data_IF_776951522687
#
_entry.id   IF_776951522687
#
_cell.length_a   1.000
_cell.length_b   1.000
_cell.length_c   1.000
_cell.angle_alpha   90.00
_cell.angle_beta   90.00
_cell.angle_gamma   90.00
#
_symmetry.space_group_name_H-M   'P 1'
#
loop_
_entity.id
_entity.type
_entity.pdbx_description
1 polymer ?
#
# COMPACT_ATOMS: atom_id res chain seq x y z
N UNK A 1 -32.25 -16.68 28.50
CA UNK A 1 -31.34 -16.73 27.45
C UNK A 1 -30.65 -15.33 26.96
N UNK A 2 -29.38 -14.55 27.35
CA UNK A 2 -29.54 -13.40 26.96
C UNK A 2 -29.30 -14.10 25.32
N UNK A 3 -29.33 -12.74 24.31
CA UNK A 3 -29.50 -12.71 22.82
C UNK A 3 -27.95 -12.13 22.95
N UNK A 4 -26.93 -12.71 22.17
CA UNK A 4 -26.04 -12.08 21.42
C UNK A 4 -26.35 -11.51 20.54
N UNK A 5 -26.18 -9.55 20.86
CA UNK A 5 -26.68 -8.77 20.33
C UNK A 5 -25.96 -8.28 19.05
N UNK A 6 -24.74 -8.77 19.61
CA UNK A 6 -23.51 -8.70 18.38
C UNK A 6 -22.36 -9.16 18.37
N UNK A 7 -22.24 -9.96 16.93
CA UNK A 7 -20.53 -10.92 16.87
C UNK A 7 -19.87 -9.95 15.49
N UNK A 8 -18.86 -9.52 16.77
CA UNK A 8 -17.77 -8.96 15.65
C UNK A 8 -16.40 -10.17 15.47
N UNK A 9 -15.92 -10.50 14.59
CA UNK A 9 -14.51 -11.10 14.44
C UNK A 9 -14.12 -10.33 12.97
N UNK A 10 -12.52 -11.24 13.16
CA UNK A 10 -11.33 -10.78 12.23
C UNK A 10 -10.83 -12.34 11.89
N UNK A 11 -10.87 -12.74 11.18
CA UNK A 11 -10.40 -13.91 11.14
C UNK A 11 -9.06 -13.69 9.57
N UNK A 12 -7.89 -14.28 10.15
CA UNK A 12 -7.62 -14.21 9.27
C UNK A 12 -6.48 -15.91 9.31
N UNK A 13 -6.55 -16.35 7.79
CA UNK A 13 -5.60 -17.54 7.06
C UNK A 13 -4.36 -17.37 6.14
N UNK A 14 -3.40 -18.80 6.21
CA UNK A 14 -2.28 -18.42 5.17
C UNK A 14 -2.35 -19.97 5.52
N UNK A 15 -2.51 -20.71 3.68
CA UNK A 15 -2.26 -21.97 3.34
C UNK A 15 -1.14 -22.06 2.47
N UNK A 16 -0.32 -22.99 2.91
CA UNK A 16 0.51 -23.33 1.39
C UNK A 16 -0.57 -24.00 0.04
N UNK A 17 -0.10 -23.81 -0.76
CA UNK A 17 -0.70 -24.61 -2.23
C UNK A 17 -0.06 -25.90 -2.78
N UNK A 18 0.44 -26.50 -1.76
CA UNK A 18 1.01 -27.87 -2.39
C UNK A 18 -0.19 -28.99 -2.74
N UNK A 19 -0.01 -28.80 -4.52
CA UNK A 19 -0.80 -29.32 -5.08
C UNK A 19 -1.80 -29.10 -4.97
N UNK A 20 -2.47 -28.63 -4.44
CA UNK A 20 -4.30 -27.97 -4.06
C UNK A 20 -4.17 -27.84 -5.72
N UNK A 21 -5.52 -27.99 -6.42
CA UNK A 21 -5.99 -28.36 -7.69
C UNK A 21 -7.42 -27.26 -7.56
N UNK A 22 -8.04 -27.37 -6.18
CA UNK A 22 -9.01 -26.52 -6.05
C UNK A 22 -8.62 -25.43 -4.94
N UNK A 23 -9.06 -24.56 -5.61
CA UNK A 23 -8.58 -23.30 -4.69
C UNK A 23 -10.22 -22.44 -4.22
N UNK A 24 -11.10 -22.23 -3.24
CA UNK A 24 -11.94 -21.32 -3.00
C UNK A 24 -11.78 -19.93 -3.69
N UNK A 25 -12.65 -19.54 -4.49
CA UNK A 25 -12.72 -18.16 -4.95
C UNK A 25 -13.37 -17.13 -3.47
N UNK A 26 -13.38 -16.05 -4.18
CA UNK A 26 -13.93 -14.76 -2.61
C UNK A 26 -15.33 -15.05 -2.52
N UNK A 27 -15.88 -15.66 -3.53
CA UNK A 27 -17.36 -15.85 -3.91
C UNK A 27 -17.81 -17.13 -2.86
N UNK A 28 -17.07 -18.09 -3.37
CA UNK A 28 -17.45 -19.27 -2.62
C UNK A 28 -17.30 -19.29 -0.91
N UNK A 29 -16.28 -18.15 -0.32
CA UNK A 29 -16.09 -17.69 0.92
C UNK A 29 -16.91 -16.81 1.37
N UNK A 30 -17.39 -16.27 0.54
CA UNK A 30 -18.81 -14.92 1.17
C UNK A 30 -20.05 -16.13 1.11
N UNK A 31 -20.24 -16.97 0.46
CA UNK A 31 -20.94 -17.87 0.60
C UNK A 31 -21.14 -18.62 1.67
N UNK A 32 -20.47 -18.73 2.51
CA UNK A 32 -20.68 -19.52 3.32
C UNK A 32 -21.04 -18.89 4.84
N UNK A 33 -21.40 -17.71 4.48
CA UNK A 33 -21.48 -16.40 5.38
C UNK A 33 -23.44 -15.92 5.28
N UNK A 34 -23.91 -16.78 3.62
CA UNK A 34 -25.27 -16.28 3.62
C UNK A 34 -26.43 -16.54 4.43
N UNK A 35 -26.06 -16.98 5.28
CA UNK A 35 -27.26 -17.64 6.06
C UNK A 35 -27.42 -16.94 7.52
N UNK A 36 -25.90 -16.00 7.82
CA UNK A 36 -26.08 -15.50 8.84
C UNK A 36 -26.77 -14.04 9.08
N UNK A 37 -27.28 -13.60 9.89
CA UNK A 37 -28.43 -12.55 9.88
C UNK A 37 -27.40 -11.36 9.96
N UNK A 38 -26.36 -11.52 10.15
CA UNK A 38 -25.11 -10.44 10.43
C UNK A 38 -24.77 -9.72 8.56
N UNK A 39 -25.58 -9.04 7.98
CA UNK A 39 -25.67 -9.02 5.89
C UNK A 39 -23.59 -8.41 6.17
N UNK A 40 -23.01 -8.21 6.84
CA UNK A 40 -21.45 -7.03 7.01
C UNK A 40 -20.69 -7.94 7.15
N UNK A 41 -20.57 -8.72 6.99
CA UNK A 41 -18.97 -9.80 6.45
C UNK A 41 -18.40 -10.03 5.33
N UNK A 42 -17.09 -9.44 5.26
CA UNK A 42 -16.22 -9.16 4.17
C UNK A 42 -15.32 -10.13 4.34
N UNK A 43 -15.33 -11.02 3.22
CA UNK A 43 -14.12 -11.98 2.55
C UNK A 43 -13.23 -11.20 1.72
N UNK A 44 -11.59 -11.50 1.86
CA UNK A 44 -10.99 -11.33 0.54
C UNK A 44 -10.41 -12.39 0.66
N UNK A 45 -9.96 -12.81 -0.42
CA UNK A 45 -8.75 -14.37 -0.81
C UNK A 45 -7.83 -14.20 -1.94
N UNK A 46 -6.80 -14.25 -1.38
CA UNK A 46 -5.56 -14.22 -2.90
C UNK A 46 -4.69 -15.48 -2.30
N UNK A 47 -4.37 -15.66 -3.86
CA UNK A 47 -3.65 -16.72 -4.29
C UNK A 47 -2.28 -16.37 -5.02
N UNK A 48 -1.04 -16.70 -4.34
CA UNK A 48 -0.10 -16.18 -4.72
C UNK A 48 1.16 -17.29 -5.47
N UNK A 49 1.24 -17.56 -6.47
CA UNK A 49 1.60 -18.46 -7.33
C UNK A 49 3.32 -18.95 -7.31
N UNK A 50 4.05 -17.20 -7.02
CA UNK A 50 5.60 -17.57 -6.96
C UNK A 50 5.71 -17.65 -5.62
N UNK A 51 5.28 -17.61 -4.80
CA UNK A 51 5.29 -17.85 -3.30
C UNK A 51 4.77 -19.07 -3.05
N UNK A 52 3.78 -20.04 -3.74
CA UNK A 52 2.93 -20.58 -3.60
C UNK A 52 2.08 -21.00 -2.45
N UNK A 53 1.50 -19.63 -1.64
CA UNK A 53 0.68 -19.41 -0.58
C UNK A 53 -0.40 -18.90 -0.95
N UNK A 54 -1.36 -19.13 -0.31
CA UNK A 54 -3.43 -18.21 -0.07
C UNK A 54 -3.19 -18.04 1.23
N UNK A 55 -3.84 -16.50 1.27
CA UNK A 55 -3.98 -15.70 2.28
C UNK A 55 -5.99 -15.53 2.14
N UNK A 56 -6.79 -15.74 3.15
CA UNK A 56 -8.09 -15.49 3.13
C UNK A 56 -8.11 -14.58 4.59
N UNK A 57 -8.97 -13.73 4.44
CA UNK A 57 -9.29 -12.76 5.23
C UNK A 57 -10.53 -12.22 5.57
N UNK A 58 -11.08 -13.05 6.74
CA UNK A 58 -12.66 -12.53 6.80
C UNK A 58 -13.48 -12.07 8.02
N UNK A 59 -13.94 -11.03 7.95
CA UNK A 59 -14.08 -9.97 9.09
C UNK A 59 -15.83 -9.37 9.35
N UNK A 60 -16.13 -9.21 10.25
CA UNK A 60 -17.27 -8.51 10.59
C UNK A 60 -17.31 -7.08 10.13
N UNK A 61 -17.65 -5.99 9.04
CA UNK A 61 -17.56 -4.67 9.10
C UNK A 61 -18.59 -3.85 9.69
N UNK A 62 -18.52 -2.91 10.10
CA UNK A 62 -16.73 -2.60 10.60
C UNK A 62 -15.97 -3.25 11.70
N UNK A 63 -14.87 -3.63 11.69
CA UNK A 63 -13.79 -4.24 12.22
C UNK A 63 -13.06 -3.13 12.97
N UNK A 64 -13.25 -2.96 14.14
CA UNK A 64 -12.30 -1.94 14.80
C UNK A 64 -10.64 -2.42 14.90
N UNK A 65 -9.78 -2.67 14.02
CA UNK A 65 -8.40 -3.09 13.99
C UNK A 65 -7.97 -1.91 14.19
N UNK A 66 -6.74 -1.80 14.80
CA UNK A 66 -5.62 -0.82 14.45
C UNK A 66 -4.65 -1.20 12.73
N UNK A 67 -4.60 -2.23 12.46
CA UNK A 67 -3.66 -2.46 11.26
C UNK A 67 -4.42 -3.64 10.72
N UNK A 68 -3.59 -3.16 9.41
CA UNK A 68 -4.43 -4.29 8.45
C UNK A 68 -3.30 -4.51 7.25
N UNK A 69 -2.80 -5.74 7.43
CA UNK A 69 -1.45 -6.71 6.85
C UNK A 69 -1.73 -7.06 5.35
N UNK A 70 -0.69 -7.46 4.50
CA UNK A 70 -1.01 -8.08 3.13
C UNK A 70 -1.90 -7.41 2.01
N UNK A 71 -2.69 -6.07 2.12
CA UNK A 71 -3.98 -5.94 1.10
C UNK A 71 -3.21 -6.30 0.06
N UNK A 72 -4.31 -6.66 -0.88
CA UNK A 72 -3.93 -7.37 -2.49
C UNK A 72 -5.09 -6.19 -3.40
N UNK A 73 -4.45 -6.55 -4.28
CA UNK A 73 -5.64 -5.91 -5.55
C UNK A 73 -7.23 -6.26 -5.75
N UNK A 74 -7.26 -7.30 -4.86
CA UNK A 74 -8.73 -7.57 -4.44
C UNK A 74 -9.25 -6.91 -3.56
N UNK A 75 -8.68 -6.22 -2.78
CA UNK A 75 -9.11 -5.57 -1.90
C UNK A 75 -10.61 -4.60 -2.29
N UNK A 76 -11.57 -5.17 -1.66
CA UNK A 76 -13.05 -4.47 -1.92
C UNK A 76 -13.25 -2.89 -1.50
N UNK A 77 -12.31 -2.36 -0.71
CA UNK A 77 -12.35 -0.87 -0.33
C UNK A 77 -13.02 -0.58 0.64
N UNK A 78 -14.17 0.02 1.39
CA UNK A 78 -14.80 0.57 2.37
C UNK A 78 -13.83 1.61 3.09
N UNK A 79 -14.26 1.96 3.89
CA UNK A 79 -13.59 2.88 4.93
C UNK A 79 -13.48 2.48 6.27
N UNK A 80 -12.51 2.31 6.85
CA UNK A 80 -11.46 2.05 8.11
C UNK A 80 -11.06 3.06 8.66
N UNK A 81 -11.93 3.69 9.19
CA UNK A 81 -11.39 5.02 10.01
C UNK A 81 -10.70 4.40 11.68
N UNK A 82 -10.14 3.28 11.86
CA UNK A 82 -9.42 2.88 12.90
C UNK A 82 -7.81 2.27 12.88
N UNK A 83 -7.80 1.81 11.43
CA UNK A 83 -6.68 1.89 10.81
C UNK A 83 -5.65 2.56 10.78
N UNK A 84 -4.64 2.46 11.05
CA UNK A 84 -2.83 3.22 11.48
C UNK A 84 -2.02 2.59 10.82
N UNK A 85 -1.74 1.56 10.26
CA UNK A 85 -0.39 0.87 9.70
C UNK A 85 -1.45 -0.18 8.79
N UNK A 86 -0.75 -0.03 8.21
CA UNK A 86 -1.34 -0.73 6.58
C UNK A 86 0.26 -1.34 5.78
N UNK A 87 0.07 -2.92 5.06
CA UNK A 87 0.89 -2.94 4.52
C UNK A 87 -0.02 -3.80 2.90
N UNK A 88 1.24 -3.16 2.04
CA UNK A 88 0.48 -3.64 0.61
C UNK A 88 1.31 -4.81 0.44
N UNK A 89 1.10 -5.87 -0.49
CA UNK A 89 1.79 -7.15 -1.08
C UNK A 89 0.57 -7.72 -1.67
N UNK A 90 1.28 -7.64 -3.33
CA UNK A 90 0.80 -8.17 -4.23
C UNK A 90 1.93 -9.03 -5.50
N UNK A 91 1.15 -10.29 -5.87
CA UNK A 91 2.31 -10.76 -7.48
C UNK A 91 1.83 -9.52 -8.78
N UNK A 92 0.70 -9.13 -8.59
CA UNK A 92 0.54 -8.48 -9.40
C UNK A 92 0.84 -7.19 -9.71
N UNK A 93 1.32 -6.24 -10.25
CA UNK A 93 1.30 -4.63 -10.10
C UNK A 93 0.36 -3.99 -9.67
N UNK A 94 0.46 -2.95 -8.87
CA UNK A 94 0.02 -1.97 -8.35
C UNK A 94 -0.08 -0.57 -8.87
N UNK A 95 -1.55 -0.34 -9.92
CA UNK A 95 -2.02 0.98 -10.20
C UNK A 95 -1.91 1.95 -9.72
N UNK A 96 -2.21 3.41 -9.93
CA UNK A 96 -2.06 4.35 -9.24
C UNK A 96 -3.43 4.31 -9.02
N UNK A 97 -4.77 4.08 -9.50
CA UNK A 97 -6.41 4.01 -8.82
C UNK A 97 -6.02 3.30 -7.54
N UNK A 98 -5.17 2.18 -7.17
CA UNK A 98 -4.92 1.47 -6.11
C UNK A 98 -4.91 1.80 -5.29
N UNK A 99 -3.55 2.46 -5.37
CA UNK A 99 -3.21 4.05 -4.09
C UNK A 99 -4.10 5.16 -3.66
N UNK A 100 -4.92 6.00 -4.78
CA UNK A 100 -5.79 6.23 -4.55
C UNK A 100 -7.05 5.64 -3.62
N UNK A 101 -7.32 4.52 -3.97
CA UNK A 101 -8.30 3.32 -3.27
C UNK A 101 -7.90 3.20 -1.83
N UNK A 102 -6.72 3.41 -1.28
CA UNK A 102 -6.21 3.03 -0.39
C UNK A 102 -6.02 3.98 0.54
N UNK A 103 -5.68 5.60 -0.23
CA UNK A 103 -6.06 6.46 0.64
C UNK A 103 -7.43 7.02 1.34
N UNK A 104 -8.25 6.79 0.42
CA UNK A 104 -9.76 7.00 0.47
C UNK A 104 -10.42 5.84 1.85
N UNK A 105 -9.41 4.72 1.75
CA UNK A 105 -10.18 3.58 3.03
C UNK A 105 -9.64 3.69 4.19
N UNK A 106 -8.05 4.57 3.90
CA UNK A 106 -7.47 4.42 5.36
C UNK A 106 -6.84 5.74 5.83
N UNK A 107 -8.16 6.61 5.80
CA UNK A 107 -8.10 8.02 5.79
C UNK A 107 -6.75 8.58 7.18
N UNK A 108 -6.96 7.40 8.04
CA UNK A 108 -6.14 7.97 9.34
C UNK A 108 -4.62 7.29 9.20
N UNK A 109 -4.31 6.65 8.23
CA UNK A 109 -3.02 5.94 7.74
C UNK A 109 -1.51 6.79 8.48
N UNK A 110 -0.93 5.79 9.46
CA UNK A 110 0.28 6.74 9.77
C UNK A 110 1.99 6.17 9.27
N UNK A 111 1.05 4.39 9.06
CA UNK A 111 2.46 3.35 8.35
C UNK A 111 2.35 3.14 7.15
N UNK A 112 2.32 3.24 6.22
CA UNK A 112 2.73 2.31 4.73
C UNK A 112 3.90 1.71 4.64
N UNK A 113 3.63 0.11 4.53
CA UNK A 113 4.80 -0.45 3.72
C UNK A 113 4.17 -0.97 2.58
N UNK A 114 5.05 -0.84 1.53
CA UNK A 114 4.74 -1.75 0.22
C UNK A 114 5.70 -2.90 0.09
N UNK A 115 5.80 -4.17 -0.26
CA UNK A 115 6.49 -5.19 -0.92
C UNK A 115 5.54 -5.24 -2.27
N UNK A 116 6.14 -5.25 -3.49
CA UNK A 116 5.59 -5.47 -4.92
C UNK A 116 7.42 -4.85 -5.51
N UNK A 117 7.75 -5.81 -6.47
CA UNK A 117 8.66 -6.39 -7.00
C UNK A 117 8.51 -5.68 -8.61
N UNK A 118 6.96 -5.93 -8.73
CA UNK A 118 6.65 -5.88 -9.92
C UNK A 118 6.21 -4.37 -10.60
N UNK A 119 6.78 -4.21 -11.90
CA UNK A 119 6.64 -2.39 -12.53
C UNK A 119 4.94 -2.24 -12.98
N UNK A 120 4.92 -0.64 -12.67
CA UNK A 120 3.34 -0.87 -13.30
C UNK A 120 3.16 -0.83 -14.46
N UNK A 121 1.39 -1.44 -14.98
CA UNK A 121 2.27 -1.46 -16.26
C UNK A 121 1.61 -0.41 -16.74
N UNK A 122 0.34 0.60 -16.31
CA UNK A 122 0.02 1.79 -17.03
C UNK A 122 1.12 3.15 -15.87
N UNK A 123 2.58 3.02 -16.95
CA UNK A 123 2.72 4.42 -16.54
C UNK A 123 2.49 5.00 -16.77
N UNK A 124 1.50 6.28 -16.09
CA UNK A 124 1.24 7.31 -16.55
C UNK A 124 1.83 8.64 -17.28
N UNK A 125 2.56 8.02 -18.14
CA UNK A 125 3.55 8.77 -19.14
C UNK A 125 2.67 9.15 -20.71
N UNK A 126 1.80 10.21 -19.96
CA UNK A 126 1.80 10.83 -21.47
C UNK A 126 0.33 10.53 -22.49
N UNK A 127 -0.48 9.46 -22.38
CA UNK A 127 -1.88 9.41 -23.64
C UNK A 127 -2.94 9.51 -22.15
N UNK A 128 -3.03 11.21 -22.00
CA UNK A 128 -4.63 11.09 -21.78
C UNK A 128 -5.23 10.75 -23.07
N UNK A 129 -5.72 9.25 -23.40
CA UNK A 129 -6.98 8.97 -23.88
C UNK A 129 -8.27 10.11 -23.32
N UNK A 130 -9.03 10.95 -24.33
CA UNK A 130 -10.11 11.78 -23.78
C UNK A 130 -11.21 11.04 -22.57
N UNK A 131 -11.22 9.81 -22.27
CA UNK A 131 -12.30 8.98 -21.40
C UNK A 131 -11.49 8.76 -19.70
N UNK A 132 -10.60 9.18 -19.35
CA UNK A 132 -9.84 8.52 -18.33
C UNK A 132 -9.31 10.29 -17.54
N UNK A 133 -10.53 11.41 -17.33
CA UNK A 133 -10.70 12.20 -16.87
C UNK A 133 -9.90 12.54 -15.40
N UNK A 134 -9.09 12.76 -14.71
CA UNK A 134 -8.32 13.43 -13.56
C UNK A 134 -8.32 12.36 -12.78
N UNK A 135 -7.60 11.34 -12.78
CA UNK A 135 -7.26 10.24 -11.57
C UNK A 135 -6.67 11.73 -10.65
N UNK A 136 -7.25 11.32 -9.31
CA UNK A 136 -7.57 12.59 -8.41
C UNK A 136 -6.00 12.05 -7.42
N UNK A 137 -5.27 13.40 -7.58
CA UNK A 137 -3.78 13.15 -6.40
C UNK A 137 -4.14 12.28 -5.09
N UNK A 138 -3.08 11.12 -4.72
CA UNK A 138 -3.48 10.23 -3.62
C UNK A 138 -3.06 11.22 -2.40
N UNK A 139 -4.11 11.40 -1.47
CA UNK A 139 -3.75 12.17 -0.30
C UNK A 139 -3.26 11.32 1.35
N UNK A 140 -2.37 11.63 1.88
CA UNK A 140 -2.36 10.55 2.77
C UNK A 140 -1.44 12.07 4.30
N UNK A 141 -2.69 12.46 4.43
CA UNK A 141 -2.56 13.58 5.70
C UNK A 141 -1.67 13.32 6.68
N UNK A 142 -1.80 11.94 7.23
CA UNK A 142 -1.27 11.27 8.63
C UNK A 142 -0.18 10.62 8.55
N UNK A 143 -0.02 10.23 6.98
CA UNK A 143 1.36 8.99 7.12
C UNK A 143 2.69 9.85 7.62
N UNK A 144 3.28 9.16 8.28
CA UNK A 144 4.56 9.46 9.52
C UNK A 144 5.85 8.69 9.01
N UNK A 145 5.25 7.51 8.33
CA UNK A 145 6.06 5.93 7.89
C UNK A 145 6.20 5.73 6.23
N UNK A 146 6.82 5.58 6.03
CA UNK A 146 6.68 4.89 4.50
C UNK A 146 7.74 4.10 4.17
N UNK A 147 7.64 2.62 4.39
CA UNK A 147 8.40 1.99 3.88
C UNK A 147 8.40 1.50 2.15
N UNK A 148 9.39 1.45 1.68
CA UNK A 148 9.57 1.25 0.23
C UNK A 148 10.66 0.14 -0.05
N UNK A 149 11.18 -0.28 0.76
CA UNK A 149 12.83 -1.26 0.63
C UNK A 149 12.30 -2.17 -0.17
N UNK A 150 11.63 -3.18 -0.53
CA UNK A 150 11.09 -4.13 -1.22
C UNK A 150 10.23 -3.77 -2.42
N UNK A 151 10.28 -2.65 -2.66
CA UNK A 151 9.07 -2.01 -3.96
C UNK A 151 10.10 -1.66 -5.30
N UNK A 152 9.08 -1.81 -6.23
CA UNK A 152 9.91 -1.36 -7.61
C UNK A 152 9.95 -0.28 -7.45
N UNK A 153 10.77 0.35 -8.90
CA UNK A 153 10.87 1.67 -9.05
C UNK A 153 9.83 2.58 -8.96
N UNK A 154 8.48 2.03 -9.69
CA UNK A 154 7.81 2.73 -10.13
C UNK A 154 6.75 3.24 -9.09
N UNK A 155 6.60 2.19 -7.90
CA UNK A 155 6.10 3.14 -6.41
C UNK A 155 6.77 3.53 -5.85
N UNK A 156 8.53 4.01 -5.37
CA UNK A 156 8.90 4.65 -5.32
C UNK A 156 8.61 6.56 -6.34
N UNK A 157 8.67 6.31 -7.21
CA UNK A 157 8.23 7.52 -8.44
C UNK A 157 6.57 7.66 -8.15
N UNK A 158 5.49 6.82 -8.27
CA UNK A 158 4.20 7.19 -7.43
C UNK A 158 4.16 7.93 -6.28
N UNK A 159 5.13 8.08 -4.95
CA UNK A 159 4.96 8.54 -3.99
C UNK A 159 5.67 9.76 -4.09
N UNK A 160 7.03 9.79 -4.65
CA UNK A 160 7.86 10.82 -4.54
C UNK A 160 7.58 12.36 -5.46
N UNK A 161 6.78 11.80 -6.89
CA UNK A 161 6.09 12.58 -7.92
C UNK A 161 5.13 12.84 -7.48
N UNK A 162 4.90 14.69 -7.14
CA UNK A 162 4.26 15.59 -6.63
C UNK A 162 2.78 15.64 -6.88
N UNK A 163 2.62 15.30 -8.19
CA UNK A 163 1.74 15.56 -9.17
C UNK A 163 0.99 14.37 -9.05
N UNK A 164 1.49 12.99 -8.43
CA UNK A 164 0.98 11.17 -8.15
C UNK A 164 0.52 11.73 -6.52
N UNK A 165 1.20 12.23 -5.89
CA UNK A 165 0.76 11.80 -4.42
C UNK A 165 1.67 13.09 -3.60
N UNK A 166 0.23 13.33 -2.62
CA UNK A 166 0.43 14.58 -1.60
C UNK A 166 0.92 14.09 -0.20
N UNK A 167 2.30 14.23 0.02
CA UNK A 167 2.74 13.46 1.50
C UNK A 167 3.04 14.47 2.24
N UNK A 168 2.46 13.79 3.96
CA UNK A 168 2.56 15.27 4.50
C UNK A 168 4.36 15.58 5.11
N UNK A 169 4.18 16.74 5.59
CA UNK A 169 5.35 17.31 6.42
C UNK A 169 5.57 15.79 7.48
N UNK A 170 7.30 15.81 8.28
CA UNK A 170 8.02 14.71 8.79
C UNK A 170 7.57 13.54 8.43
N UNK A 171 7.63 13.64 7.34
CA UNK A 171 7.74 11.72 6.80
C UNK A 171 8.74 10.97 7.32
N UNK A 172 8.55 9.43 7.49
CA UNK A 172 10.23 8.94 7.67
C UNK A 172 9.72 8.12 6.33
N UNK A 173 11.16 8.00 5.16
CA UNK A 173 11.12 7.16 4.48
C UNK A 173 12.33 5.96 4.38
N UNK A 174 12.12 5.20 4.39
CA UNK A 174 13.01 3.79 4.47
C UNK A 174 13.23 3.36 2.85
N UNK A 175 14.19 3.33 2.07
CA UNK A 175 13.85 3.01 0.87
C UNK A 175 15.39 2.55 0.25
N UNK A 176 15.46 1.73 -0.70
CA UNK A 176 16.54 1.56 -1.32
C UNK A 176 17.77 2.84 -2.18
N UNK A 177 19.09 2.61 -1.89
CA UNK A 177 19.62 4.11 -2.12
C UNK A 177 19.57 4.19 -3.79
N UNK A 178 19.81 2.79 -4.50
CA UNK A 178 20.31 3.06 -5.83
C UNK A 178 19.15 3.25 -6.80
N UNK A 179 17.60 2.68 -6.12
CA UNK A 179 16.35 2.59 -6.59
C UNK A 179 16.20 4.54 -6.25
N UNK A 180 16.56 4.92 -4.92
CA UNK A 180 16.09 6.61 -5.09
C UNK A 180 16.79 6.93 -5.72
N UNK A 181 17.88 6.91 -5.88
CA UNK A 181 19.00 7.31 -7.27
C UNK A 181 18.74 7.42 -8.20
N UNK A 182 18.26 6.45 -8.78
CA UNK A 182 17.40 6.40 -10.20
C UNK A 182 16.14 7.27 -10.38
N UNK A 183 15.26 7.42 -9.33
CA UNK A 183 14.04 8.01 -9.76
C UNK A 183 13.96 9.35 -9.24
N UNK A 184 14.64 10.14 -8.37
CA UNK A 184 15.55 11.30 -8.30
C UNK A 184 16.30 12.03 -9.55
N UNK A 185 16.64 10.86 -10.39
CA UNK A 185 17.79 11.40 -11.30
C UNK A 185 18.62 11.61 -11.06
N UNK A 186 19.53 11.14 -10.61
CA UNK A 186 20.76 11.30 -9.87
C UNK A 186 20.54 12.61 -8.37
N UNK A 187 19.76 12.88 -7.81
CA UNK A 187 19.26 13.67 -7.04
C UNK A 187 19.55 15.03 -7.54
N UNK A 188 18.58 15.25 -8.64
CA UNK A 188 18.77 16.74 -9.99
C UNK A 188 16.85 16.76 -10.13
N UNK A 189 16.05 15.81 -10.01
CA UNK A 189 14.74 15.91 -10.44
C UNK A 189 14.02 17.20 -9.80
N UNK A 190 13.21 17.98 -10.11
CA UNK A 190 12.27 19.05 -9.52
C UNK A 190 11.29 18.17 -9.11
N UNK A 191 10.53 17.53 -10.02
CA UNK A 191 9.12 16.95 -9.67
C UNK A 191 9.19 16.37 -8.55
N UNK A 192 10.07 15.09 -8.19
CA UNK A 192 10.29 14.78 -7.03
C UNK A 192 10.58 15.85 -5.54
N UNK A 193 11.12 16.76 -5.69
CA UNK A 193 11.71 17.95 -4.83
C UNK A 193 10.79 17.88 -4.01
N UNK A 194 9.65 18.39 -4.25
CA UNK A 194 8.56 19.24 -3.25
C UNK A 194 8.05 18.15 -2.52
N UNK A 195 8.05 16.53 -2.59
CA UNK A 195 7.76 15.44 -1.44
C UNK A 195 8.90 15.07 -0.57
N UNK A 196 10.08 15.33 -1.19
CA UNK A 196 11.35 14.77 -1.01
C UNK A 196 11.75 16.24 0.44
N UNK A 197 11.67 17.21 0.49
CA UNK A 197 11.38 18.52 1.75
C UNK A 197 10.81 18.16 2.60
N UNK A 198 9.72 17.09 2.57
CA UNK A 198 8.37 16.98 3.47
C UNK A 198 9.44 15.45 4.28
N UNK A 199 10.53 15.13 3.96
CA UNK A 199 11.27 14.40 4.66
C UNK A 199 11.31 14.50 6.18
N UNK A 200 11.46 14.14 7.36
CA UNK A 200 12.08 14.56 8.40
C UNK A 200 13.63 13.78 8.57
N UNK A 201 13.07 12.29 8.11
CA UNK A 201 14.27 11.34 7.97
C UNK A 201 14.16 10.48 7.24
N UNK A 202 15.09 9.46 6.61
CA UNK A 202 15.56 8.93 5.32
C UNK A 202 16.80 7.82 5.95
N UNK A 203 15.82 6.82 5.73
CA UNK A 203 17.15 5.32 5.50
C UNK A 203 16.87 4.90 3.90
N UNK A 204 18.83 4.67 4.11
CA UNK A 204 18.80 4.19 3.07
C UNK A 204 19.58 3.13 2.87
N UNK A 205 19.04 1.52 2.42
CA UNK A 205 19.54 0.66 2.56
C UNK A 205 20.62 0.23 1.30
N UNK A 206 21.29 -0.53 1.30
CA UNK A 206 22.61 -0.92 1.08
C UNK A 206 23.45 0.53 0.61
N UNK A 207 23.88 1.52 1.22
CA UNK A 207 24.88 2.60 1.48
C UNK A 207 25.05 3.34 2.81
N UNK A 208 26.36 2.71 2.88
CA UNK A 208 27.26 3.09 4.21
C UNK A 208 27.41 4.65 4.54
N UNK A 209 28.02 5.28 3.46
CA UNK A 209 28.27 6.82 3.30
C UNK A 209 27.59 7.54 2.48
N UNK A 210 27.36 8.80 3.24
CA UNK A 210 26.33 9.69 2.11
C UNK A 210 27.03 10.65 1.73
N UNK A 211 26.60 10.61 0.34
CA UNK A 211 27.22 11.12 -0.72
C UNK A 211 27.00 13.10 -0.35
N UNK A 212 27.66 14.09 -0.82
CA UNK A 212 27.31 15.27 -0.32
C UNK A 212 26.26 15.92 -0.88
N UNK A 213 26.25 15.84 -2.63
CA UNK A 213 24.82 15.74 -3.31
C UNK A 213 23.88 15.05 -2.66
N UNK A 214 23.35 14.24 -2.11
CA UNK A 214 22.45 13.41 -1.31
C UNK A 214 22.06 14.71 -0.01
N UNK A 215 22.89 15.09 0.89
CA UNK A 215 22.31 16.21 1.54
C UNK A 215 21.93 17.26 0.99
N UNK A 216 22.25 17.42 -0.24
CA UNK A 216 22.06 19.08 -0.67
C UNK A 216 20.91 19.02 -1.38
N UNK A 217 20.27 17.86 -1.69
CA UNK A 217 19.19 17.30 -2.11
C UNK A 217 18.05 16.76 -0.71
N UNK A 218 18.49 16.52 0.22
CA UNK A 218 17.88 16.82 1.23
C UNK A 218 18.39 17.55 2.53
N UNK A 219 18.00 18.71 2.42
CA UNK A 219 19.14 19.66 3.33
C UNK A 219 18.44 19.22 5.00
N UNK A 220 17.13 19.22 5.15
CA UNK A 220 16.22 19.83 6.80
C UNK A 220 16.31 17.99 6.75
N UNK A 221 16.63 16.97 6.03
CA UNK A 221 16.38 15.18 6.47
C UNK A 221 17.43 14.88 7.31
N UNK A 222 16.92 14.08 8.02
CA UNK A 222 17.87 13.43 9.18
C UNK A 222 18.00 12.19 8.36
N UNK A 223 19.21 11.68 7.70
CA UNK A 223 19.94 10.27 7.11
C UNK A 223 20.26 9.40 8.12
N UNK A 224 19.80 8.74 8.47
CA UNK A 224 19.99 7.35 8.87
C UNK A 224 20.48 6.41 8.67
#
# INVERSE_FOLDING_TARGET
MPKLNKFTFNIRSTVRLNNQINLPSNEDIQYTFNHFPNNQIISCVDYFSEIKQGQCHIYSYPYEWKAYHKITNNFPGGISKYVREVSLFDEQPFEHYFFFQISKSFPFIKKLTLINEKPQNDKQSGKLDDKNEHLSISEYPHLSQLNLTEAHDDYIEEFLVDTKTCLPNNLYLSVDYQVLKRVTQHFTSNTTRNNCKKLRSLSLIGKYRIPKYVKEYFPHTKIL
#
